data_IF_459466447436
#
_entry.id   IF_459466447436
#
_cell.length_a   1.000
_cell.length_b   1.000
_cell.length_c   1.000
_cell.angle_alpha   90.00
_cell.angle_beta   90.00
_cell.angle_gamma   90.00
#
_symmetry.space_group_name_H-M   'P 1'
#
loop_
_entity.id
_entity.type
_entity.pdbx_description
1 polymer ?
#
# COMPACT_ATOMS: atom_id res chain seq x y z
N UNK A 1 14.69 -10.51 3.57
CA UNK A 1 14.57 -11.75 4.33
C UNK A 1 13.86 -13.29 4.06
N UNK A 2 13.22 -13.64 4.06
CA UNK A 2 12.24 -14.54 3.68
C UNK A 2 12.85 -15.87 2.82
N UNK A 3 13.17 -15.25 1.81
CA UNK A 3 13.93 -16.28 1.44
C UNK A 3 14.76 -16.95 1.19
N UNK A 4 15.80 -16.67 1.85
CA UNK A 4 17.21 -17.13 2.42
C UNK A 4 17.04 -17.58 3.72
N UNK A 5 15.68 -17.61 4.68
CA UNK A 5 15.13 -18.04 5.84
C UNK A 5 14.08 -19.35 4.69
N UNK A 6 13.89 -19.63 4.18
CA UNK A 6 12.98 -20.43 4.15
C UNK A 6 13.47 -21.30 2.79
N UNK A 7 14.15 -20.85 2.17
CA UNK A 7 14.75 -21.71 1.06
C UNK A 7 13.85 -22.67 0.14
N UNK A 8 13.00 -21.90 -0.49
CA UNK A 8 12.63 -22.44 -1.11
C UNK A 8 12.81 -23.15 -2.44
N UNK A 9 12.88 -24.48 -2.75
CA UNK A 9 13.61 -24.99 -3.68
C UNK A 9 12.65 -25.26 -5.32
N UNK A 10 10.94 -25.02 -5.03
CA UNK A 10 10.42 -25.39 -6.23
C UNK A 10 9.76 -23.80 -6.71
N UNK A 11 8.97 -23.66 -7.94
CA UNK A 11 8.32 -22.57 -8.03
C UNK A 11 7.08 -22.78 -7.09
N UNK A 12 6.29 -24.18 -6.89
CA UNK A 12 5.25 -23.86 -5.55
C UNK A 12 5.73 -22.84 -3.90
N UNK A 13 6.66 -23.54 -4.01
CA UNK A 13 7.75 -22.76 -2.80
C UNK A 13 8.03 -21.52 -2.96
N UNK A 14 7.95 -20.90 -4.04
CA UNK A 14 8.90 -19.59 -4.16
C UNK A 14 7.72 -18.87 -4.60
N UNK A 15 6.53 -19.12 -4.94
CA UNK A 15 5.20 -18.56 -4.65
C UNK A 15 4.88 -18.31 -3.15
N UNK A 16 4.82 -19.11 -2.04
CA UNK A 16 4.60 -18.98 -1.08
C UNK A 16 5.23 -17.54 -0.11
N UNK A 17 6.72 -17.40 -0.81
CA UNK A 17 7.24 -15.87 -0.42
C UNK A 17 6.45 -15.09 -0.28
N UNK A 18 6.61 -13.84 0.48
CA UNK A 18 5.14 -12.66 0.25
C UNK A 18 6.18 -11.81 -0.64
N UNK A 19 5.73 -11.03 -1.62
CA UNK A 19 6.09 -9.90 -2.53
C UNK A 19 6.12 -10.73 -3.75
N UNK A 20 6.31 -12.36 -3.62
CA UNK A 20 6.73 -13.10 -4.87
C UNK A 20 5.16 -13.47 -5.77
N UNK A 21 5.03 -12.50 -6.47
CA UNK A 21 3.43 -12.90 -7.54
C UNK A 21 4.16 -13.16 -8.91
N UNK A 22 2.75 -13.49 -9.50
CA UNK A 22 3.20 -14.29 -11.14
C UNK A 22 4.12 -13.55 -11.83
N UNK A 23 4.27 -12.05 -12.00
CA UNK A 23 4.79 -11.23 -12.42
C UNK A 23 6.50 -11.32 -12.19
N UNK A 24 6.88 -11.39 -11.11
CA UNK A 24 8.28 -11.48 -10.48
C UNK A 24 8.85 -12.91 -10.73
N UNK A 25 7.78 -13.95 -10.42
CA UNK A 25 8.52 -15.13 -10.70
C UNK A 25 8.49 -15.81 -12.09
N UNK A 26 7.93 -15.25 -12.89
CA UNK A 26 8.00 -15.24 -14.70
C UNK A 26 9.53 -14.52 -14.84
N UNK A 27 9.69 -13.29 -14.15
CA UNK A 27 10.76 -12.61 -14.34
C UNK A 27 11.88 -12.81 -14.06
N UNK A 28 11.92 -13.51 -12.90
CA UNK A 28 13.17 -13.76 -11.64
C UNK A 28 13.10 -14.84 -11.06
N UNK A 29 11.96 -15.53 -11.20
CA UNK A 29 11.98 -16.94 -10.72
C UNK A 29 12.79 -18.04 -10.88
N UNK A 30 13.03 -18.46 -12.28
CA UNK A 30 14.53 -19.35 -12.44
C UNK A 30 15.64 -19.01 -12.12
N UNK A 31 15.98 -18.07 -12.05
CA UNK A 31 17.30 -17.05 -11.66
C UNK A 31 17.72 -17.87 -10.03
N UNK A 32 16.60 -17.27 -9.62
CA UNK A 32 16.70 -17.66 -7.78
C UNK A 32 16.75 -18.33 -7.41
N UNK A 33 15.63 -19.42 -8.07
CA UNK A 33 15.72 -21.07 -7.90
C UNK A 33 16.75 -21.71 -7.90
N UNK A 34 17.76 -21.37 -8.96
CA UNK A 34 18.45 -22.00 -9.62
C UNK A 34 19.67 -21.66 -8.72
N UNK A 35 19.93 -20.26 -8.17
CA UNK A 35 21.13 -19.84 -6.92
C UNK A 35 20.24 -20.43 -5.38
N UNK A 36 19.77 -20.50 -5.48
CA UNK A 36 18.98 -21.55 -3.87
C UNK A 36 19.40 -22.97 -4.25
N UNK A 37 18.78 -23.52 -4.65
CA UNK A 37 19.36 -25.14 -4.96
C UNK A 37 20.68 -25.22 -5.02
N UNK A 38 21.50 -24.44 -5.88
CA UNK A 38 22.96 -24.47 -5.38
C UNK A 38 23.88 -24.85 -4.59
N UNK A 39 22.74 -23.22 -3.53
CA UNK A 39 23.56 -22.81 -2.22
C UNK A 39 23.00 -24.45 -1.22
N UNK A 40 21.76 -24.78 -1.79
CA UNK A 40 21.14 -26.08 -0.74
C UNK A 40 22.04 -26.68 -0.41
N UNK A 41 22.01 -27.44 -2.14
CA UNK A 41 22.96 -28.56 -1.94
C UNK A 41 24.54 -28.59 -1.84
N UNK A 42 25.19 -27.45 -1.85
CA UNK A 42 26.45 -27.29 -1.12
C UNK A 42 26.89 -27.32 0.33
N UNK A 43 25.87 -27.05 0.82
CA UNK A 43 25.87 -26.00 2.09
C UNK A 43 24.51 -27.59 3.06
N UNK A 44 24.09 -28.49 2.31
CA UNK A 44 23.64 -29.70 2.85
C UNK A 44 22.30 -29.28 3.64
N UNK A 45 21.45 -28.27 2.72
CA UNK A 45 20.33 -27.84 3.58
C UNK A 45 18.89 -28.06 3.20
N UNK A 46 18.18 -28.41 3.49
CA UNK A 46 17.11 -28.74 3.26
C UNK A 46 15.56 -27.32 3.06
N UNK A 47 14.63 -27.41 2.31
CA UNK A 47 13.26 -26.84 2.15
C UNK A 47 13.23 -26.48 3.91
N UNK A 48 12.69 -25.05 4.21
CA UNK A 48 12.09 -24.97 5.38
C UNK A 48 11.06 -24.26 4.88
N UNK A 49 9.75 -24.11 4.05
CA UNK A 49 8.98 -23.51 3.72
C UNK A 49 8.10 -23.81 4.23
N UNK A 50 7.89 -25.16 5.18
CA UNK A 50 6.73 -25.71 5.98
C UNK A 50 6.77 -24.78 7.13
N UNK A 51 7.83 -24.27 7.59
CA UNK A 51 7.96 -22.80 8.99
C UNK A 51 7.29 -22.23 8.29
N UNK A 52 7.28 -22.13 7.22
CA UNK A 52 6.39 -20.10 6.97
C UNK A 52 4.77 -20.39 7.47
N UNK A 53 4.35 -19.45 8.08
CA UNK A 53 2.94 -19.21 8.59
C UNK A 53 2.54 -19.20 7.27
N UNK A 54 1.30 -19.32 6.82
CA UNK A 54 0.20 -18.79 5.88
C UNK A 54 0.66 -17.95 5.32
N UNK A 55 0.98 -18.02 3.78
CA UNK A 55 1.00 -16.54 3.21
C UNK A 55 -0.48 -15.50 3.06
N UNK A 56 -0.59 -14.75 3.68
CA UNK A 56 -1.71 -13.58 4.29
C UNK A 56 -2.21 -13.74 2.86
N UNK A 57 -3.51 -14.48 2.11
CA UNK A 57 -3.90 -14.32 1.06
C UNK A 57 -3.29 -12.53 0.64
N UNK A 58 -2.69 -13.09 -0.60
CA UNK A 58 -2.26 -11.79 -1.45
C UNK A 58 -3.46 -11.14 -2.10
N UNK A 59 -3.80 -9.61 -1.15
CA UNK A 59 -5.25 -9.47 -1.45
C UNK A 59 -4.76 -8.28 -2.45
N UNK A 60 -4.94 -9.18 -3.75
CA UNK A 60 -4.85 -8.77 -5.12
C UNK A 60 -5.36 -7.21 -5.25
N UNK A 61 -4.74 -6.00 -5.06
CA UNK A 61 -4.95 -4.72 -4.89
C UNK A 61 -5.78 -4.45 -6.46
N UNK A 62 -7.32 -4.66 -6.35
CA UNK A 62 -7.81 -4.41 -6.99
C UNK A 62 -8.82 -3.46 -6.88
N UNK A 63 -8.68 -2.57 -8.04
CA UNK A 63 -9.73 -1.21 -7.89
C UNK A 63 -10.99 -1.13 -7.46
N UNK A 64 -11.14 -2.56 -7.57
CA UNK A 64 -12.55 -3.15 -7.15
C UNK A 64 -12.84 -4.22 -6.39
N UNK A 65 -13.65 -3.93 -5.68
CA UNK A 65 -14.44 -4.77 -4.00
C UNK A 65 -14.18 -5.95 -4.46
N UNK A 66 -14.59 -6.97 -3.18
CA UNK A 66 -14.66 -8.29 -3.75
C UNK A 66 -16.17 -8.80 -4.16
N UNK A 67 -16.80 -7.33 -4.86
CA UNK A 67 -18.28 -7.58 -5.59
C UNK A 67 -18.31 -6.94 -7.07
N UNK A 68 -16.49 -6.45 -7.56
CA UNK A 68 -16.46 -5.77 -8.18
C UNK A 68 -16.77 -4.63 -8.90
N UNK A 69 -17.02 -3.94 -7.14
CA UNK A 69 -17.60 -2.46 -7.57
C UNK A 69 -16.00 -1.49 -7.43
N UNK A 70 -15.88 -0.24 -7.86
CA UNK A 70 -15.12 0.83 -7.79
C UNK A 70 -14.57 1.25 -6.45
N UNK A 71 -13.86 0.86 -5.46
CA UNK A 71 -13.07 0.70 -3.98
C UNK A 71 -12.74 2.27 -3.55
N UNK A 72 -12.98 3.26 -4.98
CA UNK A 72 -12.79 4.12 -4.80
C UNK A 72 -14.28 5.12 -4.31
N UNK A 73 -15.26 4.82 -5.28
CA UNK A 73 -16.57 5.07 -4.87
C UNK A 73 -17.58 4.63 -3.83
N UNK A 74 -16.77 3.15 -3.74
CA UNK A 74 -17.33 2.77 -2.18
C UNK A 74 -17.26 3.61 -0.92
N UNK A 75 -15.60 4.11 -1.15
CA UNK A 75 -15.15 4.67 0.41
C UNK A 75 -16.10 6.49 0.12
N UNK A 76 -16.08 6.70 -0.89
CA UNK A 76 -16.70 8.45 -1.13
C UNK A 76 -18.13 8.34 -0.55
N UNK A 77 -19.20 7.29 -0.87
CA UNK A 77 -20.44 7.10 -0.95
C UNK A 77 -20.69 7.00 0.69
N UNK A 78 -20.06 5.93 1.63
CA UNK A 78 -20.16 5.79 2.74
C UNK A 78 -19.87 6.85 3.28
N UNK A 79 -19.09 7.93 3.45
CA UNK A 79 -18.15 9.21 3.07
C UNK A 79 -19.23 10.07 3.69
N UNK A 80 -19.81 10.33 2.07
CA UNK A 80 -21.20 10.98 2.31
C UNK A 80 -22.41 10.73 2.64
N UNK A 81 -22.61 9.50 3.08
CA UNK A 81 -23.76 9.14 4.11
C UNK A 81 -23.27 9.81 5.56
N UNK A 82 -22.54 10.27 5.70
CA UNK A 82 -22.31 11.12 7.47
C UNK A 82 -21.23 10.20 8.08
N UNK A 83 -20.39 9.14 7.36
CA UNK A 83 -19.73 7.81 8.36
C UNK A 83 -18.25 8.88 8.65
N UNK A 84 -17.88 8.81 9.57
CA UNK A 84 -16.26 9.44 9.60
C UNK A 84 -15.32 8.02 8.92
N UNK A 85 -14.35 8.77 8.63
CA UNK A 85 -12.64 7.64 8.18
C UNK A 85 -12.95 6.41 8.75
N UNK A 86 -12.62 7.18 10.03
CA UNK A 86 -12.47 5.06 11.26
C UNK A 86 -13.26 4.69 10.69
N UNK A 87 -15.27 4.78 10.73
CA UNK A 87 -16.12 3.49 10.60
C UNK A 87 -16.02 3.53 9.27
N UNK A 88 -15.87 4.19 7.96
CA UNK A 88 -15.54 3.66 6.67
C UNK A 88 -14.36 2.64 6.88
N UNK A 89 -13.48 2.79 6.89
CA UNK A 89 -11.98 1.54 6.99
C UNK A 89 -12.22 0.47 7.71
N UNK A 90 -13.59 0.81 9.13
CA UNK A 90 -13.75 -0.51 9.70
C UNK A 90 -14.88 -1.34 8.64
N UNK A 91 -15.64 -0.78 8.40
CA UNK A 91 -17.21 -1.11 7.30
C UNK A 91 -16.19 -2.35 5.97
N UNK A 92 -15.51 -1.47 5.30
CA UNK A 92 -14.75 -1.87 4.78
C UNK A 92 -13.77 -2.74 4.92
N UNK A 93 -13.15 -3.18 5.98
CA UNK A 93 -12.10 -3.99 6.21
C UNK A 93 -10.48 -3.31 5.51
N UNK A 94 -10.36 -2.21 5.26
CA UNK A 94 -8.74 -1.42 4.78
C UNK A 94 -8.52 -0.17 6.20
N UNK A 95 -7.51 0.25 6.08
CA UNK A 95 -6.79 1.05 6.72
C UNK A 95 -7.62 2.39 6.86
N UNK A 96 -7.14 3.08 7.78
CA UNK A 96 -8.09 4.73 7.29
C UNK A 96 -7.20 5.43 6.46
N UNK A 97 -5.99 4.92 6.18
CA UNK A 97 -4.77 5.95 5.22
C UNK A 97 -5.34 5.56 3.61
N UNK A 98 -5.94 4.31 3.83
CA UNK A 98 -6.26 3.99 2.42
C UNK A 98 -7.43 4.50 2.40
N UNK A 99 -8.68 4.56 3.19
CA UNK A 99 -9.97 5.73 2.80
C UNK A 99 -9.17 7.05 2.64
N UNK A 100 -8.50 7.91 3.42
CA UNK A 100 -8.10 8.82 2.88
C UNK A 100 -7.59 9.19 1.52
N UNK A 101 -6.63 8.32 1.27
CA UNK A 101 -5.99 8.24 -0.20
C UNK A 101 -6.84 7.81 -1.03
N UNK A 102 -8.37 7.14 -0.73
CA UNK A 102 -9.37 7.50 -1.34
C UNK A 102 -10.22 8.62 -1.77
N UNK A 103 -10.72 9.24 -0.51
CA UNK A 103 -11.20 10.23 -0.58
C UNK A 103 -10.45 11.30 -1.30
N UNK A 104 -9.16 11.36 -1.40
CA UNK A 104 -8.32 12.52 -1.66
C UNK A 104 -7.87 12.66 -3.32
N UNK A 105 -8.42 11.74 -3.75
CA UNK A 105 -8.77 11.63 -5.75
C UNK A 105 -10.17 12.72 -6.09
N UNK A 106 -10.98 12.92 -5.17
CA UNK A 106 -12.16 13.56 -5.25
C UNK A 106 -12.61 14.75 -4.89
N UNK A 107 -11.04 15.61 -4.53
CA UNK A 107 -11.00 16.67 -4.40
C UNK A 107 -10.80 17.49 -5.78
N UNK A 108 -10.39 17.32 -6.61
CA UNK A 108 -10.20 17.45 -8.06
C UNK A 108 -10.85 18.10 -8.72
N UNK A 109 -12.49 16.64 -8.40
CA UNK A 109 -13.61 16.82 -9.02
C UNK A 109 -14.41 17.86 -8.32
N UNK A 110 -14.02 18.35 -7.21
CA UNK A 110 -15.06 18.84 -5.89
C UNK A 110 -15.98 17.79 -4.97
N UNK A 111 -16.10 16.07 -5.55
CA UNK A 111 -17.10 15.41 -4.69
C UNK A 111 -16.30 15.83 -3.28
N UNK A 112 -15.11 16.07 -2.73
CA UNK A 112 -14.61 15.81 -1.45
C UNK A 112 -14.03 17.57 -1.18
N UNK A 113 -13.97 18.64 0.04
CA UNK A 113 -13.54 19.30 0.05
C UNK A 113 -12.75 19.21 0.97
N UNK A 114 -11.32 19.96 0.98
CA UNK A 114 -10.38 19.71 1.76
C UNK A 114 -10.49 19.62 2.62
N UNK A 115 -10.83 20.35 3.50
CA UNK A 115 -11.66 20.80 5.36
C UNK A 115 -12.12 19.51 5.76
N UNK A 116 -12.84 18.66 4.92
CA UNK A 116 -13.06 17.15 5.13
C UNK A 116 -12.10 16.38 5.53
N UNK A 117 -10.83 16.17 5.14
CA UNK A 117 -10.06 15.59 5.14
C UNK A 117 -8.87 15.97 6.06
N UNK A 118 -8.71 17.42 5.88
CA UNK A 118 -7.59 18.06 6.42
C UNK A 118 -7.94 19.30 7.22
N UNK A 119 -7.87 19.53 8.89
CA UNK A 119 -7.81 20.69 9.45
C UNK A 119 -7.11 21.72 9.35
N UNK A 120 -8.03 22.67 9.14
CA UNK A 120 -7.75 23.96 8.36
C UNK A 120 -6.20 24.81 9.07
N UNK A 121 -5.71 24.33 10.10
CA UNK A 121 -4.88 25.52 10.83
C UNK A 121 -3.82 23.86 10.33
N UNK A 122 -3.62 22.98 9.83
CA UNK A 122 -2.85 21.97 8.83
C UNK A 122 -2.73 22.12 7.54
N UNK A 123 -3.02 22.88 7.24
CA UNK A 123 -3.34 23.10 5.56
C UNK A 123 -2.16 23.75 4.93
N UNK A 124 -1.82 25.11 5.27
CA UNK A 124 -0.64 26.08 5.32
C UNK A 124 0.81 25.33 5.37
N UNK A 125 0.84 24.82 6.53
CA UNK A 125 1.92 23.85 6.88
C UNK A 125 2.34 23.24 5.92
N UNK A 126 1.66 22.22 5.77
CA UNK A 126 1.46 20.96 4.57
C UNK A 126 1.62 21.91 3.22
N UNK A 127 1.35 22.51 2.89
CA UNK A 127 1.14 23.58 1.85
C UNK A 127 2.62 24.12 1.48
N UNK A 128 3.29 24.84 2.42
CA UNK A 128 4.34 25.02 2.25
C UNK A 128 5.46 23.85 2.26
N UNK A 129 5.38 22.64 2.96
CA UNK A 129 6.33 21.81 2.52
C UNK A 129 6.13 21.03 1.34
N UNK A 130 5.15 21.01 0.96
CA UNK A 130 5.02 20.71 -0.46
C UNK A 130 5.33 21.21 -1.44
N UNK A 131 5.34 23.26 -1.71
CA UNK A 131 6.47 23.63 -2.70
C UNK A 131 8.02 23.76 -1.70
N UNK A 132 8.19 23.30 -0.75
CA UNK A 132 9.51 23.19 -0.66
C UNK A 132 10.17 21.81 -1.45
N UNK A 133 9.78 20.91 -1.60
CA UNK A 133 9.48 19.59 -1.95
C UNK A 133 9.49 18.87 -2.97
N UNK A 134 8.70 19.89 -3.75
CA UNK A 134 7.93 20.30 -5.36
C UNK A 134 8.92 19.70 -6.58
N UNK A 135 9.81 19.24 -6.54
CA UNK A 135 10.68 19.07 -7.21
C UNK A 135 11.45 17.52 -7.49
N UNK A 136 10.78 16.80 -6.56
CA UNK A 136 10.93 15.75 -6.02
C UNK A 136 10.31 14.42 -6.24
N UNK A 137 8.81 14.94 -6.29
CA UNK A 137 7.59 14.49 -6.95
C UNK A 137 7.16 13.26 -5.54
N UNK A 138 7.92 12.89 -4.99
CA UNK A 138 7.81 11.87 -3.79
C UNK A 138 7.27 12.49 -2.66
N UNK A 139 6.40 12.05 -2.37
CA UNK A 139 5.75 11.58 -0.54
C UNK A 139 6.64 11.55 0.45
N UNK A 140 7.42 10.53 0.23
CA UNK A 140 8.54 10.01 1.48
C UNK A 140 9.07 11.37 1.58
N UNK A 141 10.26 12.20 1.29
CA UNK A 141 10.67 13.13 1.23
C UNK A 141 9.78 14.60 3.07
N UNK A 142 8.39 14.56 1.97
CA UNK A 142 7.31 15.44 2.13
C UNK A 142 6.91 14.97 3.97
N UNK A 143 6.53 13.65 4.02
CA UNK A 143 6.37 13.29 5.19
C UNK A 143 7.00 13.15 6.32
N UNK A 144 8.45 12.94 6.00
CA UNK A 144 9.67 12.56 6.98
C UNK A 144 10.13 14.34 7.46
N UNK A 145 9.70 15.46 6.76
CA UNK A 145 9.92 16.59 7.27
C UNK A 145 8.71 17.24 7.43
N UNK A 146 7.40 16.64 7.68
CA UNK A 146 6.41 17.06 8.22
C UNK A 146 6.13 16.26 10.12
N UNK A 147 6.61 14.95 9.56
CA UNK A 147 6.69 14.15 11.00
C UNK A 147 5.40 13.70 11.33
N UNK A 148 5.08 12.58 12.16
CA UNK A 148 3.58 11.85 12.52
C UNK A 148 3.11 12.42 12.74
N UNK A 149 2.34 13.73 12.87
CA UNK A 149 1.25 14.42 12.98
C UNK A 149 0.44 14.95 11.96
N UNK A 150 1.30 14.56 10.65
CA UNK A 150 0.84 14.73 9.41
C UNK A 150 0.56 13.42 8.61
N UNK A 151 -0.79 12.42 8.05
CA UNK A 151 -0.48 11.59 7.50
C UNK A 151 -0.08 11.77 5.72
N UNK A 152 -0.39 10.59 5.56
CA UNK A 152 0.33 10.76 3.50
C UNK A 152 -1.11 10.92 2.94
N UNK A 153 -2.24 11.19 3.82
CA UNK A 153 -4.13 11.04 2.99
C UNK A 153 -4.19 12.74 3.17
N UNK A 154 -3.50 13.71 4.14
CA UNK A 154 -3.50 15.01 4.39
C UNK A 154 -2.98 15.37 3.55
N UNK A 155 -1.24 15.05 3.01
CA UNK A 155 -0.57 15.61 1.92
C UNK A 155 -1.00 15.46 0.76
N UNK A 156 -1.51 14.25 -0.11
CA UNK A 156 -2.22 13.91 -1.14
C UNK A 156 -3.34 14.96 -0.87
N UNK A 157 -4.51 14.95 -0.34
CA UNK A 157 -5.77 15.94 -0.34
C UNK A 157 -4.73 17.31 -0.18
N UNK A 158 -4.03 18.00 0.25
CA UNK A 158 -3.41 19.13 -0.22
C UNK A 158 -2.96 19.35 -1.50
N UNK A 159 -2.14 18.50 -2.08
CA UNK A 159 -1.41 18.42 -3.44
C UNK A 159 -2.52 18.64 -4.55
N UNK A 160 -3.79 17.58 -3.79
CA UNK A 160 -5.03 17.52 -5.05
C UNK A 160 -5.91 18.84 -5.23
N UNK A 161 -5.37 19.87 -3.93
CA UNK A 161 -6.08 21.03 -4.08
C UNK A 161 -6.03 22.44 -4.42
N UNK A 162 -4.57 22.23 -4.94
CA UNK A 162 -3.59 23.02 -5.29
C UNK A 162 -3.45 23.37 -7.35
#
# INVERSE_FOLDING_TARGET
AEMATYLPQNDSEMRKISGVGDLKMEKYGGDFLSWIKAYCVKEDLASRIDLKSPKRADRQRTKRDASGKDTYRISLELFRDGRSIADVARERGVQPSTVENHLAKFITTGEVQLHELVPLHKVETIRNAVLKFSDEGALSPIKEFLGDDYTYGEIRAVIASM
#
